data_IF_879356068675
#
_entry.id   IF_879356068675
#
_cell.length_a   1.000
_cell.length_b   1.000
_cell.length_c   1.000
_cell.angle_alpha   90.00
_cell.angle_beta   90.00
_cell.angle_gamma   90.00
#
_symmetry.space_group_name_H-M   'P 1'
#
loop_
_entity.id
_entity.type
_entity.pdbx_description
1 polymer ?
#
# COMPACT_ATOMS: atom_id res chain seq x y z
N UNK A 1 -0.09 -1.71 -26.49
CA UNK A 1 -0.68 -0.02 -26.02
C UNK A 1 -2.35 -0.39 -25.76
N UNK A 2 -3.21 -1.40 -26.64
CA UNK A 2 -4.60 -1.19 -26.04
C UNK A 2 -4.17 -2.08 -24.52
N UNK A 3 -3.48 -3.15 -24.82
CA UNK A 3 -3.55 -4.13 -23.50
C UNK A 3 -2.96 -3.39 -22.22
N UNK A 4 -1.69 -2.33 -22.01
CA UNK A 4 -1.70 -2.03 -21.47
C UNK A 4 -2.48 -0.98 -20.58
N UNK A 5 -3.39 -0.23 -21.45
CA UNK A 5 -4.28 0.82 -20.68
C UNK A 5 -5.18 -0.19 -20.34
N UNK A 6 -5.92 -1.13 -21.06
CA UNK A 6 -6.73 -1.96 -19.81
C UNK A 6 -5.91 -2.35 -18.78
N UNK A 7 -5.02 -3.12 -18.49
CA UNK A 7 -4.69 -3.53 -17.19
C UNK A 7 -4.31 -2.30 -16.33
N UNK A 8 -3.79 -1.11 -16.59
CA UNK A 8 -3.83 -0.14 -15.89
C UNK A 8 -5.68 0.48 -14.92
N UNK A 9 -6.17 0.54 -15.98
CA UNK A 9 -8.06 1.17 -15.50
C UNK A 9 -8.35 -0.43 -14.82
N UNK A 10 -8.04 -1.81 -15.34
CA UNK A 10 -8.83 -2.99 -14.32
C UNK A 10 -7.63 -2.61 -12.76
N UNK A 11 -6.79 -2.54 -13.04
CA UNK A 11 -6.07 -2.09 -11.45
C UNK A 11 -6.77 -1.09 -10.41
N UNK A 12 -6.97 -0.03 -10.93
CA UNK A 12 -7.42 1.32 -10.57
C UNK A 12 -8.87 0.66 -10.08
N UNK A 13 -9.86 0.13 -11.01
CA UNK A 13 -11.04 -0.24 -10.69
C UNK A 13 -11.37 -1.12 -9.67
N UNK A 14 -10.42 -1.86 -9.73
CA UNK A 14 -10.15 -3.19 -8.53
C UNK A 14 -10.03 -2.21 -7.36
N UNK A 15 -9.23 -1.66 -7.37
CA UNK A 15 -8.57 -1.13 -6.44
C UNK A 15 -9.38 0.34 -5.70
N UNK A 16 -9.54 0.89 -6.11
CA UNK A 16 -11.12 1.92 -5.88
C UNK A 16 -12.16 0.92 -5.49
N UNK A 17 -12.37 -0.36 -6.10
CA UNK A 17 -13.48 -0.76 -5.37
C UNK A 17 -13.25 -1.44 -4.00
N UNK A 18 -12.22 -1.98 -3.77
CA UNK A 18 -11.62 -2.42 -2.85
C UNK A 18 -11.79 -1.09 -1.22
N UNK A 19 -11.02 0.02 -1.72
CA UNK A 19 -11.32 0.91 -0.80
C UNK A 19 -12.77 1.30 -0.61
N UNK A 20 -13.25 0.94 -1.52
CA UNK A 20 -14.97 1.80 -1.21
C UNK A 20 -15.61 0.30 -0.25
N UNK A 21 -15.21 -0.39 -0.69
CA UNK A 21 -15.75 -1.62 0.14
C UNK A 21 -15.50 -2.07 1.80
N UNK A 22 -14.06 -1.87 2.12
CA UNK A 22 -13.53 -1.19 3.47
C UNK A 22 -14.36 0.12 3.98
N UNK A 23 -13.86 1.01 3.05
CA UNK A 23 -14.75 2.16 4.11
C UNK A 23 -16.30 2.21 4.08
N UNK A 24 -17.10 1.56 3.37
CA UNK A 24 -18.50 1.52 3.12
C UNK A 24 -18.94 0.62 3.95
N UNK A 25 -18.46 -0.64 4.11
CA UNK A 25 -18.83 -1.66 4.64
C UNK A 25 -17.64 -2.39 5.50
N UNK A 26 -17.65 -1.19 6.70
CA UNK A 26 -17.15 -1.94 7.91
C UNK A 26 -16.97 -2.73 8.96
N UNK A 27 -18.43 -2.35 9.08
CA UNK A 27 -18.56 -3.57 10.07
C UNK A 27 -19.36 -4.58 10.32
N UNK A 28 -20.09 -4.85 8.79
CA UNK A 28 -20.56 -6.25 8.43
C UNK A 28 -19.66 -6.90 8.22
N UNK A 29 -18.05 -6.25 7.67
CA UNK A 29 -16.81 -6.94 7.48
C UNK A 29 -16.64 -7.39 8.69
N UNK A 30 -16.07 -6.76 9.70
CA UNK A 30 -15.30 -6.97 10.81
C UNK A 30 -16.24 -8.50 11.68
N UNK A 31 -17.36 -8.13 11.37
CA UNK A 31 -18.79 -9.27 12.26
C UNK A 31 -18.98 -9.94 11.63
N UNK A 32 -18.19 -10.59 10.86
CA UNK A 32 -18.29 -11.87 10.08
C UNK A 32 -16.83 -12.61 11.14
N UNK A 33 -15.72 -11.66 11.36
CA UNK A 33 -14.95 -12.73 12.36
C UNK A 33 -15.11 -12.85 14.03
N UNK A 34 -16.17 -11.89 14.22
CA UNK A 34 -16.34 -11.60 16.04
C UNK A 34 -17.25 -12.18 16.58
N UNK A 35 -17.38 -12.86 17.76
CA UNK A 35 -18.84 -13.41 18.77
C UNK A 35 -19.38 -11.83 18.59
N UNK A 36 -20.50 -11.28 18.03
CA UNK A 36 -21.39 -10.25 19.06
C UNK A 36 -22.01 -10.31 19.81
N UNK A 37 -22.18 -11.13 20.68
CA UNK A 37 -22.45 -11.57 22.02
C UNK A 37 -21.26 -11.39 23.38
N UNK A 38 -20.11 -10.99 22.68
CA UNK A 38 -19.29 -10.64 23.87
C UNK A 38 -18.85 -9.29 24.27
N UNK A 39 -18.96 -9.06 25.46
CA UNK A 39 -19.32 -8.01 25.77
C UNK A 39 -17.78 -6.83 25.30
N UNK A 40 -17.20 -7.32 24.55
CA UNK A 40 -15.82 -6.66 23.95
C UNK A 40 -16.52 -6.65 22.45
N UNK A 41 -17.34 -6.99 21.91
CA UNK A 41 -17.27 -6.59 20.57
C UNK A 41 -17.29 -5.34 20.21
N UNK A 42 -18.32 -3.92 20.92
CA UNK A 42 -18.25 -2.75 20.92
C UNK A 42 -16.79 -2.33 20.45
N UNK A 43 -15.79 -3.05 21.31
CA UNK A 43 -14.60 -2.25 20.97
C UNK A 43 -13.44 -3.15 20.14
N UNK A 44 -13.88 -4.25 20.02
CA UNK A 44 -13.14 -4.53 18.66
C UNK A 44 -13.77 -3.99 17.36
N UNK A 45 -15.01 -3.55 17.08
CA UNK A 45 -15.71 -2.66 16.02
C UNK A 45 -15.27 -1.67 15.71
N UNK A 46 -14.43 -1.06 17.05
CA UNK A 46 -14.12 0.28 16.87
C UNK A 46 -12.67 0.48 16.06
N UNK A 47 -11.61 -0.20 17.29
CA UNK A 47 -10.53 -0.75 16.63
C UNK A 47 -10.05 -1.36 15.13
N UNK A 48 -11.09 -2.49 14.82
CA UNK A 48 -11.47 -2.85 13.34
C UNK A 48 -11.66 -1.90 12.89
N UNK A 49 -12.68 -0.99 12.82
CA UNK A 49 -13.00 0.16 11.65
C UNK A 49 -11.58 0.71 11.39
N UNK A 50 -11.35 1.39 12.39
CA UNK A 50 -9.82 2.17 12.04
C UNK A 50 -8.69 1.34 11.18
N UNK A 51 -8.75 0.72 11.62
CA UNK A 51 -7.68 -0.71 11.12
C UNK A 51 -8.01 -0.78 9.62
N UNK A 52 -9.00 -1.41 8.98
CA UNK A 52 -10.01 -1.87 7.85
C UNK A 52 -9.74 -0.30 6.92
N UNK A 53 -9.57 0.95 7.68
CA UNK A 53 -9.53 2.23 6.95
C UNK A 53 -8.07 2.25 6.72
N UNK A 54 -6.87 2.22 7.63
CA UNK A 54 -5.97 2.42 7.09
C UNK A 54 -5.23 0.62 6.24
N UNK A 55 -6.21 -0.60 6.14
CA UNK A 55 -5.84 -1.49 5.25
C UNK A 55 -6.59 -1.03 3.66
N UNK A 56 -7.46 -0.15 3.63
CA UNK A 56 -7.83 0.52 2.43
C UNK A 56 -6.34 1.37 1.88
N UNK A 57 -5.85 2.79 2.73
CA UNK A 57 -4.92 2.89 2.33
C UNK A 57 -3.46 2.21 2.50
N UNK A 58 -3.05 1.22 2.96
CA UNK A 58 -2.23 0.19 2.59
C UNK A 58 -2.17 -0.32 1.38
N UNK A 59 -3.64 -0.51 0.75
CA UNK A 59 -3.64 -1.39 -0.64
C UNK A 59 -3.55 -0.67 -1.80
N UNK A 60 -3.55 0.63 -1.46
CA UNK A 60 -3.31 1.61 -3.10
C UNK A 60 -1.70 1.86 -3.37
N UNK A 61 -1.29 1.47 -2.03
CA UNK A 61 0.49 2.25 -1.80
C UNK A 61 0.61 0.93 -2.14
N UNK A 62 0.42 -0.76 -1.62
CA UNK A 62 0.92 -1.53 -2.32
C UNK A 62 0.80 -1.98 -3.96
N UNK A 63 -0.40 -1.48 -4.20
CA UNK A 63 -0.64 -2.26 -5.79
C UNK A 63 0.11 -0.85 -6.44
N UNK A 64 0.55 0.48 -6.03
CA UNK A 64 1.82 1.39 -6.92
C UNK A 64 3.15 0.79 -6.56
N UNK A 65 3.57 0.22 -5.39
CA UNK A 65 4.29 -0.83 -5.50
C UNK A 65 4.90 -2.18 -6.32
N UNK A 66 3.77 -3.07 -6.18
CA UNK A 66 3.59 -3.72 -7.02
C UNK A 66 3.82 -3.93 -8.50
N UNK A 67 2.78 -2.40 -9.20
CA UNK A 67 3.02 -2.02 -10.55
C UNK A 67 4.57 -1.66 -10.75
N UNK A 68 5.55 -0.80 -9.67
CA UNK A 68 6.67 0.15 -9.87
C UNK A 68 7.55 -1.55 -10.24
N UNK A 69 7.40 -2.72 -9.18
CA UNK A 69 8.46 -3.80 -9.23
C UNK A 69 8.31 -4.66 -10.47
N UNK A 70 6.96 -4.69 -10.71
CA UNK A 70 6.15 -5.25 -12.08
C UNK A 70 7.37 -4.59 -13.52
N UNK A 71 6.98 -3.32 -13.78
CA UNK A 71 8.00 -2.36 -14.71
C UNK A 71 9.61 -2.44 -14.53
N UNK A 72 10.04 -2.63 -13.31
CA UNK A 72 11.33 -2.44 -13.39
C UNK A 72 12.13 -4.00 -13.44
N UNK A 73 11.22 -5.10 -13.12
CA UNK A 73 11.64 -6.74 -13.64
C UNK A 73 11.81 -6.75 -14.84
N UNK A 74 10.52 -5.80 -16.13
CA UNK A 74 10.45 -5.61 -16.85
C UNK A 74 11.91 -5.10 -17.74
N UNK A 75 12.66 -3.78 -17.35
CA UNK A 75 13.40 -3.82 -17.94
C UNK A 75 14.91 -4.09 -17.26
N UNK A 76 14.89 -5.46 -16.78
CA UNK A 76 15.92 -6.46 -16.13
C UNK A 76 16.41 -5.75 -14.67
N UNK A 77 15.95 -4.73 -14.08
CA UNK A 77 16.51 -4.03 -12.83
C UNK A 77 15.48 -4.77 -11.76
N UNK A 78 16.27 -5.63 -10.79
CA UNK A 78 15.67 -6.35 -9.86
C UNK A 78 16.51 -6.26 -8.58
N UNK A 79 18.33 -5.69 -8.86
CA UNK A 79 18.97 -5.59 -7.65
C UNK A 79 18.88 -4.42 -6.91
N UNK A 80 18.90 -3.42 -7.29
CA UNK A 80 18.43 -2.17 -6.46
C UNK A 80 17.04 -2.09 -6.09
N UNK A 81 15.92 -1.98 -6.98
CA UNK A 81 14.43 -2.07 -6.20
C UNK A 81 14.19 -3.19 -4.89
N UNK A 82 15.43 -4.49 -4.38
CA UNK A 82 15.29 -4.94 -3.69
C UNK A 82 15.68 -4.59 -2.70
N UNK A 83 17.04 -3.81 -2.78
CA UNK A 83 17.45 -3.25 -1.19
C UNK A 83 16.75 -2.05 -0.88
N UNK A 84 16.21 -1.64 -1.65
CA UNK A 84 15.26 -0.18 -1.81
C UNK A 84 13.99 -0.63 -1.09
N UNK A 85 13.30 -1.77 -1.33
CA UNK A 85 12.41 -2.27 -0.40
C UNK A 85 12.52 -2.63 1.16
N UNK A 86 13.78 -3.63 0.97
CA UNK A 86 14.51 -3.95 2.24
C UNK A 86 14.69 -2.70 3.16
N UNK A 87 15.09 -1.50 2.61
CA UNK A 87 15.24 -0.63 3.19
C UNK A 87 13.91 0.52 3.65
N UNK A 88 13.03 0.41 2.98
CA UNK A 88 11.67 1.00 3.20
C UNK A 88 11.27 0.16 4.14
N UNK A 89 10.93 -1.44 4.12
CA UNK A 89 10.21 -2.26 5.11
C UNK A 89 10.86 -1.98 6.38
N UNK A 90 12.83 -2.24 7.08
CA UNK A 90 12.86 -2.76 7.90
C UNK A 90 13.84 -0.65 8.57
N UNK A 91 14.11 -0.13 7.68
CA UNK A 91 14.86 1.50 7.80
C UNK A 91 13.55 2.28 7.96
N UNK A 92 12.49 2.01 7.42
CA UNK A 92 11.60 2.71 7.60
C UNK A 92 10.45 2.64 8.37
N UNK A 93 9.73 1.34 7.94
CA UNK A 93 8.52 1.43 8.23
C UNK A 93 8.46 0.84 9.50
N UNK A 94 9.40 -0.44 10.10
CA UNK A 94 9.82 -0.99 11.27
C UNK A 94 9.75 0.16 12.46
N UNK A 95 10.58 1.17 12.30
CA UNK A 95 10.78 2.54 12.92
C UNK A 95 9.94 3.14 13.47
N UNK A 96 9.22 3.72 12.25
CA UNK A 96 8.08 4.41 12.42
C UNK A 96 7.00 3.33 13.11
N UNK A 97 6.64 2.30 12.77
CA UNK A 97 5.72 1.36 13.70
C UNK A 97 5.97 1.47 15.74
N UNK A 98 7.33 0.83 15.56
CA UNK A 98 7.81 0.96 17.10
C UNK A 98 7.38 2.37 17.51
N UNK A 99 7.58 3.92 17.08
CA UNK A 99 7.37 5.05 17.48
C UNK A 99 6.18 5.17 17.24
N UNK A 100 5.18 4.88 16.76
CA UNK A 100 3.92 5.52 16.07
C UNK A 100 2.95 4.70 17.46
N UNK A 101 3.18 3.02 17.57
CA UNK A 101 2.75 1.66 18.59
C UNK A 101 2.61 2.29 20.05
N UNK A 102 4.64 2.19 20.41
CA UNK A 102 4.85 1.80 21.77
C UNK A 102 5.07 3.50 22.28
N UNK A 103 5.12 4.73 21.48
CA UNK A 103 6.14 5.84 22.09
C UNK A 103 4.91 6.89 21.86
N UNK A 104 4.50 7.03 20.76
CA UNK A 104 3.11 7.83 20.94
C UNK A 104 1.84 7.10 21.30
N UNK A 105 1.85 5.78 21.74
CA UNK A 105 0.51 5.22 22.39
C UNK A 105 -0.79 4.46 21.80
N UNK A 106 -0.47 4.72 19.87
CA UNK A 106 -1.40 4.50 19.30
C UNK A 106 -1.96 2.91 18.90
N UNK A 107 -0.95 1.97 20.08
CA UNK A 107 -1.22 0.51 19.93
C UNK A 107 -1.08 0.14 18.49
N UNK A 108 -2.11 -0.95 18.39
CA UNK A 108 -2.20 -1.37 16.99
C UNK A 108 -2.33 -0.36 16.05
N UNK A 109 -2.96 0.50 15.80
CA UNK A 109 -3.08 1.93 14.68
C UNK A 109 -1.87 2.36 14.80
N UNK A 110 -1.18 2.22 15.40
CA UNK A 110 0.17 3.12 15.41
C UNK A 110 0.89 1.92 14.68
N UNK A 111 1.24 1.04 15.02
CA UNK A 111 2.05 -0.25 14.24
C UNK A 111 1.80 -0.32 12.76
N UNK A 112 0.09 -0.60 12.36
CA UNK A 112 -0.01 -0.56 11.22
C UNK A 112 -0.11 0.57 10.35
N UNK A 113 0.03 1.72 11.25
CA UNK A 113 0.59 3.63 10.51
C UNK A 113 1.73 3.84 9.82
N UNK A 114 3.19 2.93 10.33
CA UNK A 114 3.72 2.91 10.46
C UNK A 114 4.33 1.39 9.30
N UNK A 115 3.79 0.59 9.09
CA UNK A 115 3.84 -0.10 7.92
C UNK A 115 2.99 0.52 7.09
N UNK A 116 2.15 1.33 6.88
CA UNK A 116 1.60 2.13 5.59
C UNK A 116 2.70 2.78 5.07
N UNK A 117 3.61 3.60 5.94
CA UNK A 117 4.30 4.30 6.10
C UNK A 117 5.78 3.77 5.26
N UNK A 118 6.13 3.29 5.95
CA UNK A 118 7.14 2.34 5.09
C UNK A 118 6.66 1.85 3.87
N UNK A 119 5.62 1.69 3.44
CA UNK A 119 5.07 0.67 2.13
C UNK A 119 4.84 2.32 0.84
N UNK A 120 4.57 3.44 1.75
CA UNK A 120 4.46 4.72 0.79
C UNK A 120 6.41 4.87 0.18
N UNK A 121 7.21 4.97 0.94
CA UNK A 121 8.44 4.67 0.89
C UNK A 121 8.90 3.94 -0.12
N UNK A 122 8.78 2.82 -0.27
CA UNK A 122 8.31 1.45 -0.93
C UNK A 122 8.10 2.09 -2.19
N UNK A 123 6.59 2.35 -2.64
CA UNK A 123 6.17 2.82 -3.74
C UNK A 123 6.64 4.06 -4.13
N UNK A 124 7.05 5.12 -3.80
CA UNK A 124 7.66 6.11 -4.02
C UNK A 124 8.90 6.27 -4.30
N UNK A 125 10.03 5.37 -4.02
CA UNK A 125 11.41 5.17 -4.11
C UNK A 125 11.43 4.16 -5.55
N UNK A 126 10.60 3.29 -5.76
CA UNK A 126 10.26 2.29 -6.51
C UNK A 126 9.84 2.96 -8.05
N UNK A 127 9.47 3.70 -7.81
CA UNK A 127 7.91 4.67 -8.86
C UNK A 127 9.09 5.74 -9.39
N UNK A 128 9.62 6.04 -8.91
CA UNK A 128 10.89 6.95 -8.78
C UNK A 128 12.19 6.79 -9.42
N UNK A 129 12.76 5.19 -9.27
CA UNK A 129 13.55 4.56 -9.89
C UNK A 129 13.17 4.30 -11.09
N UNK A 130 11.78 3.85 -11.47
CA UNK A 130 11.29 3.53 -12.82
C UNK A 130 11.49 4.78 -13.65
N UNK A 131 11.18 5.82 -13.19
CA UNK A 131 10.63 6.97 -14.74
C UNK A 131 12.20 8.13 -14.17
N UNK A 132 13.07 7.77 -13.57
CA UNK A 132 14.56 7.85 -13.83
C UNK A 132 15.77 7.21 -14.73
N UNK A 133 15.01 6.13 -14.63
CA UNK A 133 16.16 5.18 -15.90
C UNK A 133 15.49 5.06 -17.14
N UNK A 134 14.06 5.44 -17.22
CA UNK A 134 13.56 5.27 -18.55
C UNK A 134 13.69 6.70 -19.06
N UNK A 135 14.57 6.44 -20.24
CA UNK A 135 14.84 8.09 -20.97
C UNK A 135 13.24 8.43 -21.35
N UNK A 136 12.91 9.51 -21.02
CA UNK A 136 11.98 10.59 -21.81
C UNK A 136 11.85 10.10 -23.19
N UNK A 137 10.88 9.80 -23.79
CA UNK A 137 10.69 9.64 -25.44
C UNK A 137 11.07 10.98 -26.18
N UNK A 138 12.21 11.63 -26.29
CA UNK A 138 13.07 11.95 -27.12
C UNK A 138 12.28 12.02 -28.45
N UNK A 139 11.28 13.55 -28.70
CA UNK A 139 10.39 13.73 -29.92
C UNK A 139 10.90 12.87 -30.97
N UNK A 140 10.01 11.87 -31.42
CA UNK A 140 10.72 10.79 -32.89
C UNK A 140 9.38 11.85 -33.74
N UNK A 141 9.63 12.34 -33.88
CA UNK A 141 8.81 13.62 -34.83
C UNK A 141 9.25 15.14 -35.74
N UNK A 142 10.75 14.35 -35.33
CA UNK A 142 11.67 15.85 -36.14
C UNK A 142 12.41 15.22 -37.21
N UNK A 143 11.95 14.34 -38.04
CA UNK A 143 12.66 13.81 -39.22
C UNK A 143 11.37 13.56 -40.39
#
# INVERSE_FOLDING_TARGET
>A
RRGGRVAIVLSVVVGLSQVALYLGLPQPIISLFIDRSSAEAPQILLIGTTLLALAAAFQLLDGAQVMALGLLRGVQDTRVPMWLAAFSYWGVGIPASYLLAFKAGYGSVGLWSGLVIGLAFASAMLMARFWLRVPRPAAVYSA
#
